data_IF_004542392144
#
_entry.id   IF_004542392144
#
_cell.length_a   1.000
_cell.length_b   1.000
_cell.length_c   1.000
_cell.angle_alpha   90.00
_cell.angle_beta   90.00
_cell.angle_gamma   90.00
#
_symmetry.space_group_name_H-M   'P 1'
#
loop_
_entity.id
_entity.type
_entity.pdbx_description
1 polymer ?
#
# COMPACT_ATOMS: atom_id res chain seq x y z
N UNK A 1 -15.16 32.74 47.30
CA UNK A 1 -15.40 31.67 46.42
C UNK A 1 -16.65 30.81 47.07
N UNK A 2 -18.01 31.08 46.12
CA UNK A 2 -19.03 30.45 46.46
C UNK A 2 -19.30 29.20 46.77
N UNK A 3 -19.85 28.26 47.32
CA UNK A 3 -20.00 26.44 47.13
C UNK A 3 -20.78 26.30 46.08
N UNK A 4 -21.11 26.86 45.40
CA UNK A 4 -21.69 26.83 43.65
C UNK A 4 -20.46 26.92 42.81
N UNK A 5 -19.47 27.77 42.75
CA UNK A 5 -18.40 27.68 41.88
C UNK A 5 -17.20 26.56 41.94
N UNK A 6 -17.30 26.07 43.51
CA UNK A 6 -16.44 24.54 43.92
C UNK A 6 -16.52 23.33 42.80
N UNK A 7 -18.59 23.35 43.08
CA UNK A 7 -18.91 21.93 42.41
C UNK A 7 -18.78 22.33 41.00
N UNK A 8 -18.91 23.62 40.30
CA UNK A 8 -18.76 23.42 38.57
C UNK A 8 -17.30 22.85 38.21
N UNK A 9 -16.30 23.28 38.90
CA UNK A 9 -15.04 23.04 38.59
C UNK A 9 -14.41 21.51 39.22
N UNK A 10 -15.74 21.05 40.11
CA UNK A 10 -15.45 19.54 40.49
C UNK A 10 -15.67 18.93 39.45
N UNK A 11 -17.37 19.03 38.63
CA UNK A 11 -17.78 18.72 37.59
C UNK A 11 -16.92 18.99 36.50
N UNK A 12 -16.28 20.25 35.90
CA UNK A 12 -15.98 19.82 34.47
C UNK A 12 -14.28 18.96 34.46
N UNK A 13 -14.00 19.24 35.70
CA UNK A 13 -12.82 18.16 35.99
C UNK A 13 -12.87 16.95 35.89
N UNK A 14 -14.27 16.10 36.24
CA UNK A 14 -14.56 14.54 36.00
C UNK A 14 -14.82 14.24 34.51
N UNK A 15 -15.74 15.53 33.97
CA UNK A 15 -15.51 15.23 32.46
C UNK A 15 -14.67 15.20 31.27
N UNK A 16 -13.45 16.16 32.00
CA UNK A 16 -11.82 15.82 31.06
C UNK A 16 -11.45 14.59 31.36
N UNK A 17 -11.31 13.95 32.29
CA UNK A 17 -11.22 12.64 33.00
C UNK A 17 -11.51 11.27 32.02
N UNK A 18 -13.04 11.11 32.13
CA UNK A 18 -13.77 10.44 31.47
C UNK A 18 -13.38 10.23 29.43
N UNK A 19 -13.17 10.94 28.96
CA UNK A 19 -12.43 11.07 27.41
C UNK A 19 -11.52 10.36 27.47
N UNK A 20 -10.50 9.64 28.05
CA UNK A 20 -9.28 8.72 27.36
C UNK A 20 -9.76 7.68 27.15
N UNK A 21 -10.12 7.57 25.68
CA UNK A 21 -10.50 6.28 24.84
C UNK A 21 -9.63 6.21 24.17
N UNK A 22 -8.11 5.49 25.13
CA UNK A 22 -7.44 4.60 24.35
C UNK A 22 -7.88 3.81 23.57
N UNK A 23 -8.23 3.54 22.22
CA UNK A 23 -8.51 2.95 21.47
C UNK A 23 -6.86 2.10 21.47
N UNK A 24 -6.86 1.29 22.41
CA UNK A 24 -6.20 0.11 22.24
C UNK A 24 -6.46 -0.55 20.76
N UNK A 25 -5.27 -0.46 19.60
CA UNK A 25 -5.53 -1.08 18.44
C UNK A 25 -5.34 -2.42 18.73
N UNK A 26 -5.97 -3.42 18.80
CA UNK A 26 -5.47 -4.55 18.85
C UNK A 26 -4.75 -5.20 17.64
N UNK A 27 -3.60 -5.31 17.89
CA UNK A 27 -2.42 -5.83 17.18
C UNK A 27 -2.68 -7.23 16.98
N UNK A 28 -3.46 -7.04 15.90
CA UNK A 28 -4.06 -8.59 15.54
C UNK A 28 -2.84 -9.33 15.01
N UNK A 29 -2.42 -10.23 15.80
CA UNK A 29 -1.07 -11.42 15.40
C UNK A 29 -0.77 -11.43 14.27
N UNK A 30 0.47 -11.26 13.49
CA UNK A 30 0.41 -11.68 12.06
C UNK A 30 0.46 -13.03 11.96
N UNK A 31 -0.65 -14.09 10.95
CA UNK A 31 -0.38 -15.00 11.09
C UNK A 31 0.51 -15.59 10.09
N UNK A 32 1.69 -15.59 10.64
CA UNK A 32 2.50 -15.80 8.79
C UNK A 32 2.16 -17.24 8.47
N UNK A 33 1.94 -17.82 8.82
CA UNK A 33 1.55 -19.73 8.00
C UNK A 33 0.95 -19.60 6.65
N UNK A 34 -0.11 -18.19 6.82
CA UNK A 34 -0.72 -17.85 5.70
C UNK A 34 -0.47 -17.15 4.31
N UNK A 35 0.63 -16.88 4.98
CA UNK A 35 2.00 -15.79 4.09
C UNK A 35 3.09 -16.50 3.28
N UNK A 36 3.04 -15.99 2.11
CA UNK A 36 4.59 -16.20 1.36
C UNK A 36 4.85 -15.06 1.02
N UNK A 37 6.26 -14.98 1.82
CA UNK A 37 7.17 -14.07 1.21
C UNK A 37 7.62 -13.67 0.22
N UNK A 38 7.57 -12.20 -0.32
CA UNK A 38 8.34 -11.95 -1.41
C UNK A 38 9.92 -11.74 -0.88
N UNK A 39 10.95 -13.12 -1.24
CA UNK A 39 11.94 -12.64 -1.03
C UNK A 39 12.94 -11.79 -2.16
N UNK A 40 13.45 -11.00 -2.04
CA UNK A 40 14.38 -10.45 -2.06
C UNK A 40 13.93 -8.82 -2.94
N UNK A 41 12.48 -9.07 -2.29
CA UNK A 41 11.92 -7.47 -2.35
C UNK A 41 11.74 -6.41 -1.09
N UNK A 42 12.40 -7.02 -0.40
CA UNK A 42 13.12 -5.73 0.67
C UNK A 42 12.89 -4.07 0.58
N UNK A 43 12.17 -3.79 0.74
CA UNK A 43 12.28 -2.14 0.32
C UNK A 43 12.79 -1.22 1.70
N UNK A 44 13.28 0.25 0.90
CA UNK A 44 13.42 1.18 1.99
C UNK A 44 12.53 1.01 3.45
N UNK A 45 13.20 1.30 4.22
CA UNK A 45 12.39 1.67 5.93
C UNK A 45 12.16 0.27 6.31
N UNK A 46 12.10 -1.26 6.02
CA UNK A 46 12.00 -2.25 6.57
C UNK A 46 10.47 -2.68 5.85
N UNK A 47 10.27 -2.21 4.88
CA UNK A 47 9.03 -2.89 4.30
C UNK A 47 9.49 -4.28 3.87
N UNK A 48 8.65 -5.19 4.37
CA UNK A 48 8.52 -6.85 3.76
C UNK A 48 7.55 -7.03 2.81
N UNK A 49 7.33 -7.45 1.56
CA UNK A 49 5.92 -7.79 1.29
C UNK A 49 5.87 -9.06 1.15
N UNK A 50 4.63 -9.60 1.31
CA UNK A 50 3.79 -11.27 1.62
C UNK A 50 2.73 -11.21 0.22
N UNK A 51 2.19 -12.36 -0.20
CA UNK A 51 1.13 -12.96 -0.72
C UNK A 51 0.40 -13.83 0.37
N UNK A 52 -0.96 -13.30 0.71
CA UNK A 52 -1.75 -14.48 0.93
C UNK A 52 -1.91 -15.99 0.10
N UNK A 53 -1.57 -16.73 0.78
CA UNK A 53 -1.50 -18.21 0.09
C UNK A 53 -3.24 -18.69 -0.72
N UNK A 54 -4.11 -18.22 -0.11
CA UNK A 54 -5.47 -18.41 -0.47
C UNK A 54 -6.53 -17.77 -1.43
N UNK A 55 -5.86 -16.27 -1.19
CA UNK A 55 -6.61 -14.85 -1.85
C UNK A 55 -5.52 -14.19 -2.85
N UNK A 56 -4.61 -14.50 -2.78
CA UNK A 56 -3.21 -14.14 -3.40
C UNK A 56 -3.56 -12.30 -3.17
N UNK A 57 -3.73 -11.85 -1.95
CA UNK A 57 -3.87 -10.63 -1.39
C UNK A 57 -2.26 -10.12 -1.38
N UNK A 58 -1.62 -9.07 -1.63
CA UNK A 58 -0.94 -8.68 -1.54
C UNK A 58 -0.42 -7.64 -0.44
N UNK A 59 0.61 -8.24 0.59
CA UNK A 59 0.39 -7.25 1.93
C UNK A 59 1.75 -6.82 2.14
N UNK A 60 1.94 -5.52 2.63
CA UNK A 60 3.13 -5.06 3.14
C UNK A 60 2.87 -5.16 4.44
N UNK A 61 4.27 -5.63 5.27
CA UNK A 61 4.59 -5.30 6.62
C UNK A 61 5.21 -5.04 6.65
N UNK A 62 5.83 -3.79 7.71
CA UNK A 62 6.27 -2.71 8.10
C UNK A 62 6.63 -3.17 9.49
N UNK A 63 7.74 -2.81 10.56
CA UNK A 63 8.18 -3.00 12.07
C UNK A 63 6.69 -3.99 12.59
N UNK A 64 6.37 -5.18 11.76
CA UNK A 64 5.98 -6.24 12.41
C UNK A 64 4.03 -6.04 12.11
N UNK A 65 3.96 -4.78 11.76
CA UNK A 65 2.44 -4.39 11.55
C UNK A 65 2.12 -4.10 10.06
N UNK A 66 0.92 -4.92 9.66
CA UNK A 66 0.31 -4.55 8.80
C UNK A 66 0.16 -3.00 8.05
N UNK A 67 1.04 -2.76 7.11
CA UNK A 67 1.21 -1.36 6.65
C UNK A 67 0.20 -0.93 5.76
N UNK A 68 -0.43 -1.86 4.69
CA UNK A 68 -1.48 -2.45 3.82
C UNK A 68 -1.80 -3.76 3.72
N UNK A 69 -3.47 -3.56 2.78
CA UNK A 69 -3.38 -5.02 2.15
C UNK A 69 -4.10 -4.30 0.47
N UNK A 70 -3.73 -5.12 -0.77
CA UNK A 70 -4.18 -5.26 -1.93
C UNK A 70 -4.05 -6.14 -2.66
N UNK A 71 -5.95 -5.92 -2.91
CA UNK A 71 -6.22 -6.82 -3.73
C UNK A 71 -6.52 -6.83 -5.22
N UNK A 72 -5.10 -7.32 -5.91
CA UNK A 72 -4.77 -6.47 -7.10
C UNK A 72 -5.82 -7.13 -7.92
N UNK A 73 -6.39 -8.16 -8.15
CA UNK A 73 -6.75 -8.43 -9.01
C UNK A 73 -8.19 -8.56 -9.14
N UNK A 74 -9.16 -7.92 -7.88
CA UNK A 74 -10.59 -8.29 -7.82
C UNK A 74 -10.66 -6.32 -8.05
N UNK A 75 -9.70 -5.63 -7.79
CA UNK A 75 -9.54 -4.11 -8.03
C UNK A 75 -9.64 -3.97 -9.11
N UNK A 76 -8.64 -4.80 -10.26
CA UNK A 76 -8.85 -4.59 -11.93
C UNK A 76 -10.02 -5.48 -12.18
N UNK A 77 -10.89 -5.43 -11.74
CA UNK A 77 -12.37 -6.08 -12.44
C UNK A 77 -11.61 -7.71 -12.81
N UNK A 78 -11.13 -8.45 -12.70
CA UNK A 78 -10.99 -9.65 -13.05
C UNK A 78 -11.18 -10.55 -12.25
N UNK A 79 -11.65 -11.86 -12.30
CA UNK A 79 -12.21 -12.73 -11.21
C UNK A 79 -11.35 -13.85 -11.59
N UNK A 80 -10.46 -14.59 -10.02
CA UNK A 80 -10.00 -15.88 -10.18
C UNK A 80 -9.14 -16.12 -10.82
N UNK A 81 -7.89 -15.48 -11.32
CA UNK A 81 -6.06 -15.42 -12.19
C UNK A 81 -5.57 -15.38 -11.33
N UNK A 82 -4.41 -16.07 -11.71
CA UNK A 82 -3.32 -16.38 -10.53
C UNK A 82 -2.52 -15.34 -10.99
N UNK A 83 -1.84 -14.42 -10.00
CA UNK A 83 -0.75 -13.42 -10.45
C UNK A 83 0.44 -13.96 -10.38
N UNK A 84 1.14 -14.43 -11.56
CA UNK A 84 2.49 -14.96 -12.04
C UNK A 84 3.74 -14.16 -11.59
N UNK A 85 3.77 -12.79 -11.67
CA UNK A 85 5.05 -12.02 -11.09
C UNK A 85 5.02 -10.99 -10.55
N UNK A 86 5.57 -10.46 -9.69
CA UNK A 86 5.96 -9.41 -8.42
C UNK A 86 7.29 -8.66 -8.79
N UNK A 87 7.83 -7.39 -8.99
CA UNK A 87 9.09 -6.64 -8.98
C UNK A 87 8.21 -5.79 -8.73
N UNK A 88 9.90 -5.06 -8.37
CA UNK A 88 10.03 -3.50 -7.41
C UNK A 88 10.62 -2.70 -8.75
N UNK A 89 9.28 -1.64 -9.27
CA UNK A 89 9.89 -0.55 -10.30
C UNK A 89 9.24 0.62 -9.52
N UNK A 90 10.57 1.46 -9.53
CA UNK A 90 10.83 2.53 -9.28
C UNK A 90 9.48 3.28 -8.43
N UNK A 91 9.16 3.13 -7.05
CA UNK A 91 8.67 3.34 -5.79
C UNK A 91 6.95 2.20 -6.11
N UNK A 92 7.17 1.42 -7.02
CA UNK A 92 5.81 0.80 -7.08
C UNK A 92 6.50 -0.59 -7.65
N UNK A 93 5.15 -1.74 -7.27
CA UNK A 93 5.11 -2.77 -7.26
C UNK A 93 4.48 -3.66 -8.18
N UNK A 94 5.07 -3.74 -9.85
CA UNK A 94 4.55 -4.24 -10.87
C UNK A 94 4.47 -5.35 -10.55
N UNK A 95 3.08 -5.74 -10.89
CA UNK A 95 2.04 -6.98 -10.64
C UNK A 95 1.50 -7.94 -11.96
N UNK A 96 2.12 -8.60 -12.33
CA UNK A 96 1.49 -9.14 -13.84
C UNK A 96 0.65 -10.42 -13.29
N UNK A 97 -0.73 -10.72 -13.93
CA UNK A 97 -1.93 -11.45 -13.75
C UNK A 97 -2.42 -11.88 -14.42
N UNK A 98 -3.33 -12.68 -14.62
CA UNK A 98 -3.83 -13.48 -16.02
C UNK A 98 -2.65 -13.36 -17.05
N UNK A 99 -3.14 -13.76 -18.24
CA UNK A 99 -2.73 -13.50 -19.47
C UNK A 99 -2.00 -12.53 -19.98
N UNK A 100 -2.67 -11.33 -19.63
CA UNK A 100 -2.10 -9.79 -20.61
C UNK A 100 -2.09 -9.06 -19.41
N UNK A 101 -2.64 -9.15 -18.24
CA UNK A 101 -2.76 -7.97 -17.08
C UNK A 101 -1.98 -7.54 -16.59
N UNK A 102 -1.56 -6.11 -16.02
CA UNK A 102 -0.73 -5.57 -15.42
C UNK A 102 -1.41 -4.72 -14.46
N UNK A 103 -1.19 -4.51 -13.51
CA UNK A 103 -1.01 -3.08 -12.02
C UNK A 103 0.17 -2.56 -11.65
N UNK A 104 0.31 -1.73 -11.06
CA UNK A 104 1.37 -0.95 -10.06
C UNK A 104 0.54 -1.15 -9.15
N UNK A 105 0.98 -1.18 -8.29
CA UNK A 105 0.79 -1.17 -6.55
C UNK A 105 1.86 -0.03 -6.01
N UNK A 106 1.37 0.86 -5.16
CA UNK A 106 2.19 2.11 -4.89
C UNK A 106 3.00 1.24 -3.32
N UNK A 107 4.37 1.22 -3.14
CA UNK A 107 4.74 1.03 -1.83
C UNK A 107 4.56 1.38 -0.88
N UNK A 108 4.38 2.81 -0.93
CA UNK A 108 3.74 3.32 0.72
C UNK A 108 2.55 3.52 1.07
N UNK A 109 1.55 3.20 0.06
CA UNK A 109 -0.07 3.51 0.66
C UNK A 109 -1.13 2.07 0.05
N UNK A 110 -0.26 1.14 -0.92
CA UNK A 110 -1.28 0.25 -1.53
C UNK A 110 -2.03 0.73 -2.42
N UNK A 111 -1.86 2.20 -3.17
CA UNK A 111 -2.51 2.16 -3.64
C UNK A 111 -2.62 1.67 -5.41
N UNK A 112 -3.72 0.95 -5.86
CA UNK A 112 -3.55 0.30 -7.09
C UNK A 112 -3.77 0.64 -8.68
N UNK A 113 -3.22 1.07 -9.39
CA UNK A 113 -3.53 1.47 -11.02
C UNK A 113 -3.02 0.26 -11.61
N UNK A 114 -4.55 -0.20 -12.49
CA UNK A 114 -4.55 -0.95 -13.34
C UNK A 114 -4.37 -0.69 -14.57
N UNK A 115 -3.44 -1.36 -15.24
CA UNK A 115 -3.12 -0.45 -16.75
C UNK A 115 -4.35 -1.33 -17.81
N UNK A 116 -5.28 -1.25 -18.33
CA UNK A 116 -5.51 -1.69 -19.58
C UNK A 116 -5.00 -1.85 -20.71
N UNK A 117 -5.08 -2.55 -21.67
CA UNK A 117 -4.42 -2.45 -23.28
C UNK A 117 -4.02 -1.92 -23.65
N UNK A 118 -4.70 -0.50 -23.44
CA UNK A 118 -4.82 0.77 -24.18
C UNK A 118 -3.77 1.83 -23.69
N UNK A 119 -3.70 1.54 -22.40
CA UNK A 119 -2.47 2.59 -21.42
C UNK A 119 -1.09 2.37 -21.88
N UNK A 120 -1.42 0.93 -22.48
CA UNK A 120 0.12 0.21 -22.75
C UNK A 120 1.08 1.07 -23.37
N UNK A 121 0.61 1.13 -24.60
CA UNK A 121 1.06 1.71 -25.49
C UNK A 121 1.16 3.22 -25.53
N UNK A 122 0.49 4.08 -24.40
CA UNK A 122 1.01 5.84 -24.50
C UNK A 122 2.61 5.70 -23.63
N UNK A 123 2.30 5.04 -22.45
CA UNK A 123 3.43 4.73 -21.47
C UNK A 123 4.85 4.59 -22.32
N UNK A 124 4.85 3.98 -23.03
CA UNK A 124 5.96 3.09 -24.25
C UNK A 124 6.43 4.28 -25.27
N UNK A 125 5.61 5.02 -25.39
CA UNK A 125 5.36 6.11 -26.53
C UNK A 125 5.73 7.34 -25.86
N UNK A 126 5.64 7.73 -24.92
CA UNK A 126 6.04 9.11 -23.94
C UNK A 126 7.41 8.80 -23.38
N UNK A 127 7.55 7.40 -22.82
CA UNK A 127 8.95 7.43 -22.66
C UNK A 127 9.76 7.63 -23.78
N UNK A 128 9.71 6.84 -25.35
CA UNK A 128 9.98 7.21 -26.13
C UNK A 128 10.63 8.56 -26.24
N UNK A 129 9.26 9.42 -26.75
CA UNK A 129 9.72 10.71 -26.77
C UNK A 129 10.71 11.31 -25.69
N UNK A 130 10.49 11.36 -24.43
CA UNK A 130 11.26 11.86 -23.51
C UNK A 130 12.63 11.89 -24.35
N UNK A 131 13.13 10.26 -24.24
CA UNK A 131 14.53 10.11 -24.31
C UNK A 131 15.11 10.38 -26.08
N UNK A 132 14.76 10.94 -26.98
CA UNK A 132 14.87 11.48 -28.22
C UNK A 132 15.19 13.24 -27.72
N UNK A 133 14.40 13.90 -26.98
CA UNK A 133 14.23 15.28 -26.68
C UNK A 133 15.53 15.45 -25.71
N UNK A 134 15.97 14.71 -25.27
CA UNK A 134 17.02 15.29 -24.52
C UNK A 134 18.74 14.90 -25.00
N UNK A 135 18.78 14.28 -26.03
CA UNK A 135 20.01 13.92 -26.83
C UNK A 135 20.31 14.85 -27.88
N UNK A 136 19.48 15.91 -28.34
CA UNK A 136 19.69 17.34 -29.33
C UNK A 136 19.73 18.46 -28.65
N UNK A 137 20.72 18.32 -27.44
CA UNK A 137 21.53 19.59 -27.38
C UNK A 137 23.05 19.66 -26.34
N UNK A 138 23.64 19.01 -27.68
CA UNK A 138 24.68 20.02 -27.26
C UNK A 138 25.39 19.86 -27.83
N UNK A 139 26.05 21.41 -28.10
CA UNK A 139 26.75 21.86 -29.68
C UNK A 139 28.29 22.19 -28.90
N UNK A 140 29.17 22.27 -29.64
CA UNK A 140 30.14 22.33 -30.51
C UNK A 140 30.59 22.08 -32.33
#
# INVERSE_FOLDING_TARGET
MSKLMKNVVFLTLLVLLGFQNTSAQEISKIDYYKLTKLEGMEYSGGITFYIEKKSEILIAIQNETIKWKADVVKKCGKSKVEINSIFIRSGTLKVSFGKNSIAFVNIENGEIECLTVDKQKRKDQEKEQINFTNQSINKK
#
